data_IF_500283103453
#
_entry.id   IF_500283103453
#
_cell.length_a   1.000
_cell.length_b   1.000
_cell.length_c   1.000
_cell.angle_alpha   90.00
_cell.angle_beta   90.00
_cell.angle_gamma   90.00
#
_symmetry.space_group_name_H-M   'P 1'
#
loop_
_entity.id
_entity.type
_entity.pdbx_description
1 polymer ?
#
# COMPACT_ATOMS: atom_id res chain seq x y z
N UNK A 1 -26.77 -47.24 1.84
CA UNK A 1 -26.22 -47.12 3.24
C UNK A 1 -24.79 -46.53 2.34
N UNK A 2 -24.37 -45.99 1.60
CA UNK A 2 -23.26 -45.19 0.82
C UNK A 2 -23.09 -43.86 0.54
N UNK A 3 -23.77 -43.25 0.77
CA UNK A 3 -23.95 -41.76 0.50
C UNK A 3 -23.36 -40.85 1.65
N UNK A 4 -23.10 -41.07 2.93
CA UNK A 4 -22.63 -40.81 4.31
C UNK A 4 -21.34 -40.75 4.49
N UNK A 5 -20.39 -41.13 3.70
CA UNK A 5 -19.22 -41.04 3.72
C UNK A 5 -18.37 -39.70 3.41
N UNK A 6 -18.30 -39.18 2.40
CA UNK A 6 -17.76 -38.01 1.45
C UNK A 6 -18.34 -37.05 2.08
N UNK A 7 -18.39 -36.74 2.99
CA UNK A 7 -19.05 -35.01 3.58
C UNK A 7 -17.46 -34.94 4.79
N UNK A 8 -17.07 -35.63 5.08
CA UNK A 8 -15.54 -35.44 5.77
C UNK A 8 -14.46 -34.63 5.41
N UNK A 9 -14.24 -34.96 4.29
CA UNK A 9 -12.77 -34.69 3.54
C UNK A 9 -12.63 -33.26 3.11
N UNK A 10 -13.12 -32.55 3.66
CA UNK A 10 -12.75 -31.04 3.65
C UNK A 10 -12.95 -30.20 4.83
N UNK A 11 -12.78 -30.75 5.97
CA UNK A 11 -12.96 -29.84 7.06
C UNK A 11 -11.59 -28.67 7.03
N UNK A 12 -11.46 -27.43 6.35
CA UNK A 12 -11.00 -26.28 6.32
C UNK A 12 -10.69 -26.07 7.52
N UNK A 13 -9.50 -26.06 8.52
CA UNK A 13 -9.64 -26.06 10.09
C UNK A 13 -10.15 -24.37 10.33
N UNK A 14 -11.20 -24.65 11.17
CA UNK A 14 -12.30 -23.68 11.76
C UNK A 14 -11.50 -22.42 12.00
N UNK A 15 -11.31 -21.46 11.43
CA UNK A 15 -10.75 -20.14 12.12
C UNK A 15 -11.37 -20.10 13.52
N UNK A 16 -10.17 -19.90 14.59
CA UNK A 16 -10.51 -19.06 16.03
C UNK A 16 -10.76 -17.94 15.84
N UNK A 17 -12.04 -17.32 15.84
CA UNK A 17 -12.05 -15.33 16.39
C UNK A 17 -11.65 -15.07 17.43
N UNK A 18 -11.04 -13.79 17.73
CA UNK A 18 -10.76 -13.35 18.73
C UNK A 18 -12.37 -12.91 19.73
N UNK A 19 -12.48 -12.82 20.52
CA UNK A 19 -13.93 -12.27 21.28
C UNK A 19 -13.94 -11.02 20.95
N UNK A 20 -15.36 -10.63 20.62
CA UNK A 20 -14.77 -8.73 20.78
C UNK A 20 -14.31 -8.09 21.98
N UNK A 21 -14.79 -8.47 22.98
CA UNK A 21 -14.05 -8.08 24.48
C UNK A 21 -12.57 -7.88 24.40
N UNK A 22 -11.62 -8.72 23.62
CA UNK A 22 -10.39 -9.13 23.38
C UNK A 22 -9.69 -8.15 22.05
N UNK A 23 -10.49 -7.82 21.41
CA UNK A 23 -10.40 -7.08 20.09
C UNK A 23 -9.06 -6.09 20.42
N UNK A 24 -9.07 -5.12 21.67
CA UNK A 24 -7.66 -4.15 22.05
C UNK A 24 -6.63 -4.90 22.93
N UNK A 25 -6.77 -6.25 23.22
CA UNK A 25 -5.79 -6.55 23.71
C UNK A 25 -5.11 -8.31 23.01
N UNK A 26 -5.29 -7.95 21.58
CA UNK A 26 -4.38 -9.29 21.43
C UNK A 26 -3.21 -8.70 20.40
N UNK A 27 -1.89 -8.84 20.57
CA UNK A 27 -0.75 -8.76 19.55
C UNK A 27 -0.40 -10.08 19.01
N UNK A 28 0.09 -9.80 17.75
CA UNK A 28 0.21 -10.69 16.54
C UNK A 28 1.43 -11.76 17.65
N UNK A 29 1.02 -13.14 17.10
CA UNK A 29 1.74 -14.18 17.83
C UNK A 29 3.12 -14.34 17.85
N UNK A 30 3.95 -13.80 19.06
CA UNK A 30 5.40 -13.77 19.17
C UNK A 30 6.11 -12.45 18.99
N UNK A 31 5.27 -11.59 18.81
CA UNK A 31 5.35 -10.04 18.80
C UNK A 31 4.94 -9.48 19.70
N UNK A 32 5.45 -8.27 19.98
CA UNK A 32 5.55 -7.34 20.80
C UNK A 32 4.15 -6.12 20.16
N UNK A 33 2.94 -5.99 21.10
CA UNK A 33 1.99 -5.13 20.40
C UNK A 33 2.31 -3.67 19.54
N UNK A 34 3.44 -3.31 19.94
CA UNK A 34 4.09 -1.94 18.99
C UNK A 34 4.24 -2.22 17.63
N UNK A 35 4.20 -3.48 17.34
CA UNK A 35 4.94 -3.92 15.62
C UNK A 35 3.43 -3.74 14.70
N UNK A 36 2.45 -3.06 15.71
CA UNK A 36 0.86 -2.47 15.06
C UNK A 36 0.08 -1.58 15.68
N UNK A 37 -0.71 -1.22 15.11
CA UNK A 37 -1.75 0.30 15.85
C UNK A 37 -2.98 -0.02 14.84
N UNK A 38 -4.37 0.45 15.11
CA UNK A 38 -5.32 0.91 14.77
C UNK A 38 -4.96 2.44 14.68
N UNK A 39 -5.39 2.69 13.28
CA UNK A 39 -5.51 3.69 12.71
C UNK A 39 -6.32 5.21 12.93
N UNK A 40 -7.30 4.73 14.07
CA UNK A 40 -7.96 5.61 14.82
C UNK A 40 -7.34 5.54 16.06
N UNK A 41 -6.74 4.82 16.67
CA UNK A 41 -6.26 4.07 18.10
C UNK A 41 -5.11 5.79 18.47
N UNK A 42 -5.92 7.18 18.75
CA UNK A 42 -5.30 8.14 18.73
C UNK A 42 -4.11 7.88 19.98
N UNK A 43 -5.06 7.02 21.16
CA UNK A 43 -3.76 6.94 22.75
C UNK A 43 -2.56 6.20 21.98
N UNK A 44 -2.66 4.95 21.90
CA UNK A 44 -1.51 4.45 21.44
C UNK A 44 -0.51 5.36 20.80
N UNK A 45 -0.62 5.72 19.60
CA UNK A 45 0.11 6.79 18.34
C UNK A 45 0.51 7.54 19.39
N UNK A 46 -0.08 8.50 20.49
CA UNK A 46 0.59 9.58 21.29
C UNK A 46 1.60 9.24 22.22
N UNK A 47 0.93 8.18 22.66
CA UNK A 47 2.32 7.26 23.60
C UNK A 47 3.46 6.73 23.05
N UNK A 48 3.73 6.26 21.58
CA UNK A 48 4.78 6.04 21.14
C UNK A 48 5.64 7.06 19.93
N UNK A 49 4.29 7.97 19.74
CA UNK A 49 4.91 8.75 18.96
C UNK A 49 6.36 9.39 19.16
N UNK A 50 6.77 10.03 20.55
CA UNK A 50 7.70 10.71 20.70
C UNK A 50 9.22 10.08 20.31
N UNK A 51 9.22 8.51 20.87
CA UNK A 51 10.22 7.98 20.76
C UNK A 51 10.45 7.71 19.09
N UNK A 52 9.38 7.59 18.20
CA UNK A 52 9.17 7.03 16.52
C UNK A 52 10.26 8.85 15.78
N UNK A 53 9.34 10.01 16.19
CA UNK A 53 9.97 10.74 16.20
C UNK A 53 11.38 11.49 16.58
N UNK A 54 11.76 11.29 17.59
CA UNK A 54 13.76 11.11 17.64
C UNK A 54 14.41 10.19 16.77
N UNK A 55 13.84 9.11 16.69
CA UNK A 55 14.74 7.87 15.42
C UNK A 55 14.77 8.73 14.24
N UNK A 56 13.35 9.29 13.95
CA UNK A 56 13.35 10.30 12.84
C UNK A 56 14.47 11.21 12.55
N UNK A 57 13.99 11.66 13.40
CA UNK A 57 15.00 12.98 13.81
C UNK A 57 16.75 12.76 13.40
N UNK A 58 16.92 11.85 14.39
CA UNK A 58 18.17 11.15 14.21
C UNK A 58 18.55 10.40 12.69
N UNK A 59 17.70 9.52 12.01
CA UNK A 59 17.48 9.52 10.73
C UNK A 59 17.96 10.23 9.53
N UNK A 60 17.28 11.77 9.63
CA UNK A 60 17.37 12.50 8.80
C UNK A 60 19.15 13.64 8.60
N UNK A 61 19.70 13.40 9.88
CA UNK A 61 20.94 13.63 10.01
C UNK A 61 21.04 15.26 9.82
N UNK A 62 19.71 16.55 10.25
CA UNK A 62 19.89 17.56 10.14
C UNK A 62 19.44 17.68 8.64
N UNK A 63 19.11 17.26 7.73
CA UNK A 63 18.72 17.02 6.30
C UNK A 63 17.09 17.05 6.67
N UNK A 64 16.25 17.51 5.25
CA UNK A 64 14.69 17.52 5.30
C UNK A 64 14.38 16.33 5.31
N UNK A 65 13.69 15.62 6.02
CA UNK A 65 12.26 14.43 5.92
C UNK A 65 12.22 14.29 4.78
N UNK A 66 12.11 13.03 3.94
CA UNK A 66 11.53 12.96 2.46
C UNK A 66 10.34 11.81 2.63
N UNK A 67 9.35 11.66 2.85
CA UNK A 67 8.19 10.73 3.05
C UNK A 67 7.76 10.24 1.61
N UNK A 68 7.47 9.28 1.30
CA UNK A 68 7.25 8.37 0.30
C UNK A 68 5.42 7.28 0.77
N UNK A 69 4.65 7.72 -0.16
CA UNK A 69 3.20 7.03 0.28
C UNK A 69 2.71 6.25 -1.06
N UNK A 70 2.75 5.23 -0.98
CA UNK A 70 2.05 4.55 -2.43
C UNK A 70 1.06 4.12 -1.93
N UNK A 71 0.31 4.26 -3.26
CA UNK A 71 -1.01 3.86 -2.94
C UNK A 71 -1.44 2.27 -3.43
N UNK A 72 -2.61 1.84 -3.38
CA UNK A 72 -3.43 0.75 -3.49
C UNK A 72 -3.39 1.13 -5.42
N UNK A 73 -3.48 0.04 -5.89
CA UNK A 73 -4.49 0.09 -7.82
C UNK A 73 -3.49 -0.96 -8.52
N UNK A 74 -3.19 -1.94 -8.09
CA UNK A 74 -3.61 -3.39 -8.63
C UNK A 74 -2.51 -3.21 -9.76
N UNK A 75 -2.99 -3.43 -11.15
CA UNK A 75 -1.66 -3.63 -11.95
C UNK A 75 -1.52 -2.07 -12.36
N UNK A 76 -1.85 -1.13 -11.91
CA UNK A 76 -1.16 0.16 -11.84
C UNK A 76 0.17 0.50 -11.23
N UNK A 77 0.67 -0.77 -10.54
CA UNK A 77 1.96 -0.81 -9.58
C UNK A 77 2.93 -0.68 -10.62
N UNK A 78 2.69 -1.17 -11.64
CA UNK A 78 3.92 -0.99 -13.19
C UNK A 78 4.40 0.40 -13.16
N UNK A 79 3.21 1.70 -13.03
CA UNK A 79 3.42 2.48 -13.15
C UNK A 79 4.69 3.35 -12.31
N UNK A 80 4.37 2.88 -10.50
CA UNK A 80 5.29 2.97 -9.70
C UNK A 80 6.61 2.83 -9.56
N UNK A 81 6.18 1.39 -9.86
CA UNK A 81 7.73 0.89 -10.41
C UNK A 81 8.38 1.60 -11.55
N UNK A 82 8.20 1.48 -12.26
CA UNK A 82 8.79 2.33 -13.73
C UNK A 82 9.25 3.73 -13.34
N UNK A 83 8.73 4.42 -12.43
CA UNK A 83 8.60 5.87 -11.73
C UNK A 83 10.08 5.66 -10.80
N UNK A 84 9.95 4.79 -9.90
CA UNK A 84 10.87 5.01 -8.94
C UNK A 84 12.27 4.20 -9.75
N UNK A 85 11.71 3.82 -10.43
CA UNK A 85 13.82 3.36 -11.85
C UNK A 85 13.70 4.07 -12.40
N UNK A 86 12.71 5.28 -12.35
CA UNK A 86 13.10 6.16 -13.32
C UNK A 86 13.69 7.57 -12.61
N UNK A 87 13.42 7.24 -11.33
CA UNK A 87 14.05 8.83 -10.36
C UNK A 87 15.48 8.31 -10.37
N UNK A 88 15.84 6.74 -9.84
CA UNK A 88 16.76 6.73 -9.50
C UNK A 88 17.73 6.31 -11.09
N UNK A 89 17.84 6.17 -12.32
CA UNK A 89 18.17 6.58 -13.19
C UNK A 89 18.35 8.01 -13.41
N UNK A 90 17.48 9.08 -13.27
CA UNK A 90 18.14 10.14 -13.78
C UNK A 90 18.67 10.61 -12.16
N UNK A 91 19.17 10.13 -11.17
CA UNK A 91 19.70 10.66 -9.61
C UNK A 91 18.92 11.72 -8.98
N UNK A 92 17.93 11.47 -8.97
CA UNK A 92 16.57 12.48 -8.59
C UNK A 92 15.70 11.92 -7.29
N UNK A 93 15.86 10.34 -7.05
CA UNK A 93 15.59 9.85 -5.91
C UNK A 93 16.01 10.03 -5.02
N UNK A 94 15.40 10.59 -3.68
CA UNK A 94 15.17 10.47 -2.22
C UNK A 94 16.02 9.72 -1.92
N UNK A 95 16.46 9.92 -0.73
CA UNK A 95 16.39 8.97 0.02
C UNK A 95 14.81 8.83 1.67
N UNK A 96 14.38 8.15 1.19
CA UNK A 96 13.11 8.40 2.46
C UNK A 96 13.11 7.94 3.50
N UNK A 97 12.94 8.17 4.65
CA UNK A 97 12.93 8.23 5.76
C UNK A 97 12.11 7.97 6.50
N UNK A 98 10.60 7.97 5.50
CA UNK A 98 9.59 7.34 6.14
C UNK A 98 8.77 6.87 4.96
N UNK A 99 8.36 5.30 4.50
CA UNK A 99 7.72 4.76 3.39
C UNK A 99 6.55 4.51 3.67
N UNK A 100 4.75 4.71 3.19
CA UNK A 100 3.89 3.79 3.37
C UNK A 100 3.55 3.28 2.62
N UNK A 101 2.46 1.71 2.61
CA UNK A 101 2.32 0.92 1.32
C UNK A 101 0.92 0.52 1.71
N UNK A 102 0.08 0.60 0.19
CA UNK A 102 -1.19 -0.18 0.44
C UNK A 102 -1.36 -0.80 -0.68
N UNK A 103 -1.71 -1.92 -0.71
CA UNK A 103 -1.86 -3.00 -1.71
C UNK A 103 -0.74 -3.21 -2.62
N UNK A 104 -0.86 -3.05 -3.64
CA UNK A 104 0.09 -3.47 -4.42
C UNK A 104 1.53 -2.65 -4.28
N UNK A 105 0.92 -1.00 -3.89
CA UNK A 105 2.23 0.09 -2.88
C UNK A 105 2.65 -0.62 -1.94
N UNK A 106 1.79 -1.74 -1.15
CA UNK A 106 2.81 -2.44 0.43
C UNK A 106 3.91 -3.22 -0.92
N UNK A 107 3.97 -3.86 -1.86
CA UNK A 107 4.65 -4.55 -2.26
C UNK A 107 5.96 -4.16 -2.82
N UNK A 108 5.82 -2.83 -3.19
CA UNK A 108 6.55 -2.01 -3.73
C UNK A 108 7.55 -1.35 -2.50
N UNK A 109 6.91 -1.32 -1.53
CA UNK A 109 7.10 -0.01 -0.43
C UNK A 109 8.93 -1.24 0.13
N UNK A 110 8.66 -2.24 0.47
CA UNK A 110 10.10 -2.53 1.06
C UNK A 110 10.80 -1.72 -0.40
N UNK A 111 11.24 -2.02 -1.26
CA UNK A 111 11.91 -1.98 -1.99
C UNK A 111 12.33 -0.27 -2.54
N UNK A 112 11.09 0.44 -2.28
CA UNK A 112 11.13 2.10 -2.45
C UNK A 112 11.99 2.03 -1.12
N UNK A 113 12.09 1.47 0.10
CA UNK A 113 12.12 2.04 1.89
C UNK A 113 13.92 1.35 1.18
N UNK A 114 14.02 0.70 0.68
CA UNK A 114 15.75 0.06 0.66
C UNK A 114 16.58 1.08 -0.49
N UNK A 115 15.79 1.42 -0.86
CA UNK A 115 16.88 2.67 -2.53
C UNK A 115 16.85 1.61 -3.45
N UNK A 116 18.15 2.43 -4.32
CA UNK A 116 18.48 2.21 -5.69
C UNK A 116 18.88 0.57 -5.94
N UNK A 117 19.76 0.52 -4.89
CA UNK A 117 20.43 -1.21 -5.54
C UNK A 117 19.29 -2.08 -4.94
N UNK A 118 18.03 -1.88 -4.62
CA UNK A 118 17.34 -2.83 -5.05
C UNK A 118 16.45 -2.90 -5.85
N UNK A 119 16.51 -1.97 -6.91
CA UNK A 119 15.80 -1.34 -7.88
C UNK A 119 15.36 -3.25 -9.00
N UNK A 120 16.54 -3.61 -9.71
CA UNK A 120 16.27 -4.76 -10.19
C UNK A 120 15.92 -5.99 -9.10
N UNK A 121 15.66 -5.77 -7.95
CA UNK A 121 15.27 -7.49 -7.22
C UNK A 121 13.81 -6.35 -7.22
N UNK A 122 13.21 -5.26 -7.04
CA UNK A 122 11.57 -5.13 -6.83
C UNK A 122 11.35 -5.24 -8.86
N UNK A 123 12.01 -5.16 -10.00
CA UNK A 123 11.68 -5.33 -11.12
C UNK A 123 11.97 -6.68 -11.44
N UNK A 124 12.26 -7.38 -11.09
CA UNK A 124 12.53 -8.92 -10.75
C UNK A 124 11.11 -9.70 -10.14
N UNK A 125 10.67 -9.02 -8.97
CA UNK A 125 9.72 -9.90 -8.44
C UNK A 125 8.55 -8.87 -8.77
N UNK A 126 7.98 -7.61 -9.19
CA UNK A 126 7.23 -7.08 -9.86
C UNK A 126 6.84 -6.78 -10.98
N UNK A 127 7.73 -7.55 -11.92
CA UNK A 127 7.51 -7.62 -13.51
C UNK A 127 6.51 -8.26 -14.40
N UNK A 128 6.42 -7.99 -15.06
CA UNK A 128 4.90 -7.94 -16.16
C UNK A 128 4.95 -9.59 -16.10
N UNK A 129 6.37 -10.18 -16.11
CA UNK A 129 5.68 -11.93 -16.89
C UNK A 129 5.54 -12.36 -15.16
N UNK A 130 6.03 -12.17 -14.13
CA UNK A 130 5.46 -12.90 -13.00
C UNK A 130 3.84 -12.09 -12.52
N UNK A 131 3.75 -11.21 -12.65
CA UNK A 131 2.22 -10.63 -12.57
C UNK A 131 1.23 -11.27 -13.44
N UNK A 132 1.36 -11.38 -14.21
CA UNK A 132 0.76 -11.89 -15.86
C UNK A 132 -0.24 -12.61 -15.22
N UNK A 133 0.14 -13.66 -14.18
CA UNK A 133 -0.67 -15.31 -13.71
C UNK A 133 -1.34 -14.83 -13.28
N UNK A 134 -1.51 -13.62 -12.17
CA UNK A 134 -2.30 -13.14 -10.59
C UNK A 134 -3.78 -13.64 -10.64
N UNK A 135 -4.00 -13.67 -11.60
CA UNK A 135 -5.33 -13.48 -12.06
C UNK A 135 -5.94 -14.74 -12.77
N UNK A 136 -5.53 -15.98 -11.77
CA UNK A 136 -6.15 -17.48 -12.55
C UNK A 136 -7.54 -17.85 -11.67
N UNK A 137 -8.68 -18.05 -12.11
CA UNK A 137 -9.97 -18.19 -11.86
C UNK A 137 -9.70 -19.58 -11.14
N UNK A 138 -10.95 -20.37 -10.46
CA UNK A 138 -10.84 -21.14 -9.23
C UNK A 138 -11.92 -21.95 -10.21
N UNK A 139 -12.58 -21.95 -11.25
CA UNK A 139 -13.71 -22.15 -11.86
C UNK A 139 -14.76 -22.71 -10.33
N UNK A 140 -15.12 -24.21 -10.38
CA UNK A 140 -16.08 -24.85 -9.39
C UNK A 140 -15.48 -24.47 -8.00
N UNK A 141 -14.26 -24.69 -8.29
CA UNK A 141 -13.81 -24.27 -6.19
C UNK A 141 -14.42 -22.62 -5.75
N UNK A 142 -14.70 -21.74 -6.55
CA UNK A 142 -15.72 -20.64 -6.12
C UNK A 142 -16.77 -21.04 -5.05
N UNK A 143 -17.41 -22.35 -5.23
CA UNK A 143 -18.76 -22.60 -4.45
C UNK A 143 -17.94 -23.02 -2.92
N UNK A 144 -17.06 -23.18 -2.42
CA UNK A 144 -16.32 -23.77 -1.59
C UNK A 144 -15.56 -22.91 -0.58
N UNK A 145 -15.05 -21.43 -1.35
CA UNK A 145 -14.13 -20.91 -0.80
C UNK A 145 -14.13 -19.31 -0.87
N UNK A 146 -14.01 -18.29 0.09
CA UNK A 146 -14.06 -17.06 -0.02
C UNK A 146 -13.28 -16.94 -1.57
N UNK A 147 -13.68 -15.94 -2.47
CA UNK A 147 -12.62 -15.25 -3.43
C UNK A 147 -12.48 -15.92 -5.17
N UNK A 148 -12.79 -15.39 -5.75
CA UNK A 148 -13.09 -15.79 -7.41
C UNK A 148 -11.07 -16.49 -7.86
N UNK A 149 -10.48 -15.70 -7.46
CA UNK A 149 -9.32 -15.82 -8.07
C UNK A 149 -8.25 -17.13 -6.95
N UNK A 150 -7.89 -17.96 -7.51
CA UNK A 150 -6.27 -18.54 -6.73
C UNK A 150 -5.94 -17.32 -5.71
N UNK A 151 -5.42 -17.93 -4.41
CA UNK A 151 -4.85 -17.67 -3.56
C UNK A 151 -3.06 -17.93 -3.81
N UNK A 152 -3.36 -18.89 -4.37
CA UNK A 152 -1.15 -19.02 -4.78
C UNK A 152 -0.54 -18.46 -5.54
N UNK A 153 -1.16 -17.94 -6.64
CA UNK A 153 -0.07 -16.84 -7.29
C UNK A 153 0.19 -16.38 -6.41
N UNK A 154 -0.70 -14.90 -5.68
CA UNK A 154 -0.22 -14.40 -5.27
C UNK A 154 1.04 -14.25 -4.07
N UNK A 155 0.25 -15.78 -3.41
CA UNK A 155 1.31 -15.87 -2.25
C UNK A 155 2.80 -16.61 -2.82
N UNK A 156 2.79 -17.19 -4.10
CA UNK A 156 4.17 -17.33 -4.36
C UNK A 156 4.81 -16.26 -5.14
N UNK A 157 3.86 -14.71 -5.77
CA UNK A 157 4.58 -13.71 -5.85
C UNK A 157 5.53 -12.86 -4.35
N UNK A 158 4.21 -12.98 -3.48
CA UNK A 158 4.52 -12.48 -2.01
C UNK A 158 6.08 -13.30 -1.02
N UNK A 159 6.20 -14.21 -1.29
CA UNK A 159 6.59 -15.15 -0.89
C UNK A 159 8.36 -15.57 -1.49
N UNK A 160 7.96 -14.84 -2.81
CA UNK A 160 9.59 -15.06 -3.37
C UNK A 160 10.10 -13.27 -3.30
N UNK A 161 9.30 -12.56 -3.08
CA UNK A 161 9.67 -11.17 -2.68
C UNK A 161 10.58 -11.02 -1.40
N UNK A 162 9.49 -11.94 -0.05
CA UNK A 162 10.45 -11.59 1.45
C UNK A 162 11.19 -12.61 1.16
N UNK A 163 12.49 -12.22 0.96
CA UNK A 163 13.67 -13.01 1.24
C UNK A 163 14.04 -12.74 2.72
N UNK A 164 14.79 -13.72 3.74
CA UNK A 164 15.58 -13.52 4.93
C UNK A 164 16.44 -12.39 4.90
N UNK A 165 16.77 -12.35 3.53
CA UNK A 165 18.28 -10.58 3.12
C UNK A 165 17.31 -10.02 2.77
N UNK A 166 16.11 -9.69 2.51
CA UNK A 166 15.29 -8.39 2.44
C UNK A 166 14.71 -8.14 4.04
N UNK A 167 14.35 -9.03 4.80
CA UNK A 167 14.31 -8.98 6.03
C UNK A 167 15.65 -8.01 6.73
N UNK A 168 16.50 -8.73 6.82
CA UNK A 168 17.65 -8.13 7.65
C UNK A 168 18.23 -6.51 7.15
N UNK A 169 17.92 -6.78 5.22
CA UNK A 169 18.10 -5.25 5.31
C UNK A 169 16.82 -4.38 5.58
N UNK A 170 15.92 -4.47 5.77
CA UNK A 170 14.59 -3.33 6.10
C UNK A 170 15.17 -3.73 7.61
N UNK A 171 15.54 -4.59 8.44
CA UNK A 171 16.19 -4.53 9.79
C UNK A 171 17.27 -3.67 9.82
N UNK A 172 18.21 -3.61 9.30
CA UNK A 172 19.02 -2.59 8.94
C UNK A 172 18.78 -1.17 9.00
N UNK A 173 17.96 -0.74 7.94
CA UNK A 173 17.68 0.23 8.02
C UNK A 173 16.70 0.91 8.59
N UNK A 174 15.42 0.14 9.80
CA UNK A 174 15.37 0.43 10.64
C UNK A 174 15.77 0.64 11.96
N UNK A 175 16.84 -0.21 12.43
CA UNK A 175 17.88 0.62 13.23
C UNK A 175 18.69 1.90 13.36
N UNK A 176 18.54 2.39 11.74
CA UNK A 176 19.12 3.53 11.73
C UNK A 176 18.12 4.81 11.84
N UNK A 177 16.75 4.03 12.27
CA UNK A 177 15.61 5.11 12.53
C UNK A 177 14.80 5.70 11.66
N UNK A 178 14.68 5.21 10.53
CA UNK A 178 13.34 5.13 9.04
C UNK A 178 12.46 4.08 9.62
N UNK A 179 11.86 4.33 8.99
CA UNK A 179 10.34 3.76 9.02
C UNK A 179 9.41 3.40 7.80
N UNK A 180 9.46 1.86 8.37
CA UNK A 180 8.52 1.06 6.82
C UNK A 180 6.94 0.87 7.44
N UNK A 181 6.16 1.63 6.76
CA UNK A 181 4.43 1.48 7.36
C UNK A 181 3.87 0.10 5.99
N UNK A 182 2.89 -0.90 6.56
CA UNK A 182 1.71 -1.23 5.52
C UNK A 182 0.60 -1.41 5.82
N UNK A 183 -0.22 -0.88 5.15
CA UNK A 183 -1.57 -0.76 5.88
C UNK A 183 -2.53 -2.44 5.37
N UNK A 184 -3.19 -2.80 6.47
CA UNK A 184 -4.34 -3.75 6.19
C UNK A 184 -5.18 -3.65 6.46
N UNK A 185 -7.02 -4.22 6.25
CA UNK A 185 -8.16 -3.82 6.86
C UNK A 185 -8.33 -5.24 7.66
N UNK A 186 -9.12 -5.32 9.30
CA UNK A 186 -9.63 -6.18 9.73
C UNK A 186 -10.94 -6.35 9.69
N UNK A 187 -11.52 -7.29 8.85
CA UNK A 187 -12.58 -7.32 8.64
C UNK A 187 -13.43 -7.46 10.58
N UNK A 188 -13.31 -7.94 11.27
CA UNK A 188 -13.61 -7.98 12.39
C UNK A 188 -14.07 -6.76 13.03
N UNK A 189 -12.87 -6.12 13.29
CA UNK A 189 -12.61 -4.47 13.75
C UNK A 189 -13.68 -3.55 12.65
N UNK A 190 -13.28 -3.93 11.27
CA UNK A 190 -13.85 -3.23 10.67
C UNK A 190 -12.77 -1.45 10.37
N UNK A 191 -11.64 -2.07 11.12
CA UNK A 191 -10.80 -1.22 11.07
C UNK A 191 -9.26 -1.14 10.07
N UNK A 192 -8.79 0.01 9.94
CA UNK A 192 -7.37 -0.15 9.35
C UNK A 192 -6.22 -0.34 10.19
N UNK A 193 -5.68 -1.36 10.02
CA UNK A 193 -4.09 -1.87 10.93
C UNK A 193 -3.25 -1.19 9.88
N UNK A 194 -2.15 -0.51 10.41
CA UNK A 194 -1.15 -0.19 9.95
C UNK A 194 -0.20 -0.62 10.83
N UNK A 195 0.98 -1.62 10.37
CA UNK A 195 1.87 -2.18 10.70
C UNK A 195 3.15 -1.91 10.50
N UNK A 196 4.18 -2.11 11.72
CA UNK A 196 5.55 -1.09 11.28
C UNK A 196 6.73 -2.50 11.05
N UNK A 197 6.78 -2.65 9.35
CA UNK A 197 7.66 -3.67 8.69
C UNK A 197 8.92 -3.66 9.40
N UNK A 198 9.62 -2.26 9.65
CA UNK A 198 10.77 -1.95 10.22
C UNK A 198 10.79 -3.00 11.53
N UNK A 199 10.02 -2.50 12.33
CA UNK A 199 9.68 -3.94 13.98
C UNK A 199 9.39 -5.07 13.87
N UNK A 200 9.00 -5.62 12.95
CA UNK A 200 8.71 -7.01 12.61
C UNK A 200 10.60 -7.18 12.22
N UNK A 201 10.51 -6.74 10.94
CA UNK A 201 11.87 -7.35 10.34
C UNK A 201 13.05 -7.12 11.13
N UNK A 202 13.10 -6.07 12.43
CA UNK A 202 14.60 -6.37 13.57
C UNK A 202 13.65 -7.32 14.85
N UNK A 203 12.59 -8.11 14.70
CA UNK A 203 12.36 -8.99 15.53
C UNK A 203 13.66 -10.45 15.02
N UNK A 204 13.51 -10.55 13.31
CA UNK A 204 14.64 -11.29 12.96
C UNK A 204 13.82 -12.56 12.83
N UNK A 205 14.72 -13.37 11.71
CA UNK A 205 14.62 -14.65 12.13
C UNK A 205 13.31 -15.40 10.92
N UNK A 206 13.14 -16.53 10.88
CA UNK A 206 11.96 -16.86 10.23
C UNK A 206 10.60 -16.32 10.71
N UNK A 207 9.98 -16.05 11.93
CA UNK A 207 9.44 -15.77 12.44
C UNK A 207 8.58 -14.35 11.91
N UNK A 208 9.74 -14.06 11.61
CA UNK A 208 9.66 -12.01 11.04
C UNK A 208 9.38 -12.40 9.97
N UNK A 209 10.07 -12.84 8.88
CA UNK A 209 9.89 -13.41 7.33
C UNK A 209 8.17 -13.49 7.32
N UNK A 210 7.94 -14.95 8.31
CA UNK A 210 6.10 -14.88 7.87
C UNK A 210 5.03 -14.06 8.11
N UNK A 211 5.32 -13.15 9.15
CA UNK A 211 4.35 -11.91 9.60
C UNK A 211 4.50 -11.28 8.30
N UNK A 212 6.00 -10.41 8.24
CA UNK A 212 6.17 -9.39 7.24
C UNK A 212 5.50 -10.16 5.59
N UNK A 213 5.49 -11.29 5.52
CA UNK A 213 4.85 -11.96 3.60
C UNK A 213 3.33 -11.77 4.00
N UNK A 214 2.68 -12.55 5.87
CA UNK A 214 1.33 -12.45 5.93
C UNK A 214 0.76 -10.74 5.92
N UNK A 215 1.59 -9.95 6.48
CA UNK A 215 1.10 -8.75 6.00
C UNK A 215 0.99 -8.22 4.82
N UNK A 216 1.87 -8.51 3.87
CA UNK A 216 1.90 -8.23 2.93
C UNK A 216 0.80 -8.84 1.42
N UNK A 217 0.81 -9.98 1.92
CA UNK A 217 -0.25 -10.92 0.96
C UNK A 217 -1.53 -10.31 1.69
N UNK A 218 -1.77 -9.86 2.88
CA UNK A 218 -3.25 -9.17 3.65
C UNK A 218 -3.78 -8.06 2.78
N UNK A 219 -2.31 -7.20 2.90
CA UNK A 219 -2.58 -5.84 1.87
C UNK A 219 -2.89 -5.93 0.86
N UNK A 220 -2.39 -7.09 0.18
CA UNK A 220 -2.87 -6.93 -1.15
C UNK A 220 -4.04 -8.38 -1.73
N UNK A 221 -4.40 -8.47 -0.29
CA UNK A 221 -5.93 -9.53 -0.91
C UNK A 221 -7.40 -8.38 -0.84
N UNK A 222 -7.61 -7.81 -2.42
CA UNK A 222 -8.61 -7.62 -2.33
C UNK A 222 -9.98 -8.26 -2.68
N UNK A 223 -10.74 -7.84 -1.32
CA UNK A 223 -11.83 -8.55 -1.41
C UNK A 223 -13.04 -8.82 -2.59
N UNK A 224 -13.14 -10.08 -2.03
CA UNK A 224 -14.38 -10.93 -3.45
C UNK A 224 -13.29 -11.57 -4.60
N UNK A 225 -12.26 -10.87 -4.64
CA UNK A 225 -11.39 -11.28 -5.94
C UNK A 225 -10.21 -12.33 -5.39
N UNK A 226 -9.77 -12.00 -3.96
CA UNK A 226 -8.31 -13.05 -3.50
C UNK A 226 -9.40 -13.46 -1.89
N UNK A 227 -8.82 -14.64 -1.29
CA UNK A 227 -9.34 -14.66 0.15
C UNK A 227 -8.98 -14.06 1.06
N UNK A 228 -9.29 -13.43 2.15
CA UNK A 228 -8.72 -12.96 3.09
C UNK A 228 -7.55 -14.02 3.77
N UNK A 229 -6.59 -13.09 3.99
CA UNK A 229 -5.31 -13.81 5.26
C UNK A 229 -5.58 -13.68 6.46
N UNK A 230 -5.62 -14.69 7.44
CA UNK A 230 -5.71 -15.27 8.47
C UNK A 230 -4.37 -14.93 9.17
N UNK A 231 -4.22 -13.65 10.07
CA UNK A 231 -3.06 -13.45 11.12
C UNK A 231 -2.94 -13.89 12.34
N UNK A 232 -2.32 -14.73 12.86
CA UNK A 232 -2.60 -15.15 14.23
C UNK A 232 -1.78 -14.23 15.62
N UNK A 233 -2.96 -14.01 16.55
CA UNK A 233 -3.06 -13.44 17.31
C UNK A 233 -2.98 -13.86 18.70
N UNK A 234 -2.36 -13.71 19.79
CA UNK A 234 -2.46 -14.23 21.16
C UNK A 234 -3.15 -12.90 22.06
N UNK A 235 -3.86 -14.04 23.14
CA UNK A 235 -4.55 -12.62 24.16
C UNK A 235 -3.65 -12.65 24.95
N UNK A 236 -4.28 -11.96 25.79
CA UNK A 236 -3.23 -11.55 27.52
C UNK A 236 -2.96 -12.97 27.97
N UNK A 237 -4.03 -14.28 28.03
CA UNK A 237 -3.94 -15.70 29.07
C UNK A 237 -3.18 -16.48 27.58
N UNK A 238 -2.36 -16.18 26.73
CA UNK A 238 -1.65 -16.84 25.87
C UNK A 238 -2.42 -17.50 24.87
N UNK A 239 -4.03 -17.26 24.84
CA UNK A 239 -4.96 -17.88 24.07
C UNK A 239 -4.65 -17.97 22.40
N UNK A 240 -4.47 -18.32 21.73
CA UNK A 240 -4.43 -18.20 20.10
C UNK A 240 -5.61 -18.08 19.11
N UNK A 241 -5.62 -16.91 18.85
CA UNK A 241 -7.15 -16.54 17.93
C UNK A 241 -6.44 -16.60 16.89
N UNK A 242 -7.29 -16.25 15.42
CA UNK A 242 -7.01 -15.81 13.92
C UNK A 242 -8.14 -14.51 14.02
N UNK A 243 -7.27 -13.76 13.49
CA UNK A 243 -7.64 -12.16 12.92
C UNK A 243 -7.70 -12.31 11.19
N UNK A 244 -9.18 -11.76 10.82
CA UNK A 244 -9.06 -11.67 9.18
C UNK A 244 -9.38 -10.43 8.31
N UNK A 245 -7.65 -10.32 7.55
CA UNK A 245 -7.12 -9.22 7.14
C UNK A 245 -7.12 -9.84 5.97
N UNK A 246 -7.89 -8.40 5.37
CA UNK A 246 -7.77 -7.88 3.46
C UNK A 246 -7.20 -6.64 2.99
N UNK A 247 -7.10 -6.59 1.96
CA UNK A 247 -6.62 -5.03 1.18
C UNK A 247 -6.51 -3.77 1.96
N UNK A 248 -5.62 -3.20 2.35
CA UNK A 248 -5.76 -1.55 3.29
C UNK A 248 -6.29 -1.39 2.27
N UNK A 249 -6.70 -0.86 1.00
CA UNK A 249 -7.66 0.03 0.39
C UNK A 249 -9.25 -0.18 -0.04
N UNK A 250 -9.34 -1.40 1.04
CA UNK A 250 -10.51 -1.26 1.34
C UNK A 250 -11.01 -0.37 2.32
N UNK A 251 -10.28 0.35 3.40
CA UNK A 251 -10.77 1.51 4.01
C UNK A 251 -9.61 2.62 3.82
N UNK A 252 -8.32 2.40 3.13
CA UNK A 252 -7.40 3.42 3.26
C UNK A 252 -6.71 3.39 1.95
N UNK A 253 -6.93 3.89 0.91
CA UNK A 253 -6.03 3.70 -0.38
C UNK A 253 -4.87 4.24 -0.07
N UNK A 254 -4.15 5.16 -0.02
CA UNK A 254 -2.76 5.66 1.06
C UNK A 254 -3.00 6.50 2.15
N UNK A 255 -1.87 5.53 3.20
CA UNK A 255 -2.12 7.24 4.03
C UNK A 255 -0.39 7.79 4.00
N UNK A 256 -0.34 9.06 3.85
CA UNK A 256 1.03 9.96 4.27
C UNK A 256 0.41 10.08 5.50
N UNK A 257 0.88 11.24 6.38
CA UNK A 257 0.37 11.50 7.15
C UNK A 257 -0.55 12.34 7.95
N UNK A 258 -1.92 11.85 7.11
CA UNK A 258 -3.31 11.66 7.15
C UNK A 258 -3.91 11.50 8.21
N UNK A 259 -3.67 10.19 8.72
CA UNK A 259 -4.16 9.51 9.58
C UNK A 259 -3.29 9.74 10.94
N UNK A 260 -1.61 9.81 10.78
CA UNK A 260 -0.73 10.38 11.36
C UNK A 260 -1.43 11.78 11.74
N UNK A 261 -1.48 12.70 10.97
CA UNK A 261 -2.39 14.05 11.17
C UNK A 261 -3.40 13.96 11.65
N UNK A 262 -4.62 13.46 12.26
CA UNK A 262 -5.90 13.03 12.55
C UNK A 262 -5.30 13.17 13.98
N UNK A 263 -4.45 12.55 14.31
CA UNK A 263 -3.54 11.73 15.61
C UNK A 263 -2.83 13.46 15.96
N UNK A 264 -1.92 14.09 15.05
CA UNK A 264 -1.29 15.05 15.14
C UNK A 264 -1.84 16.61 15.05
N UNK A 265 -3.57 16.44 16.04
CA UNK A 265 -3.85 17.90 16.60
C UNK A 265 -2.93 18.47 17.47
N UNK A 266 -3.29 19.48 17.76
CA UNK A 266 -2.89 20.53 19.11
C UNK A 266 -2.10 19.94 19.50
N UNK A 267 -2.37 18.55 20.46
CA UNK A 267 -1.60 16.98 21.13
C UNK A 267 -0.10 17.06 20.44
N UNK A 268 -0.32 16.66 19.32
CA UNK A 268 1.02 16.35 18.87
C UNK A 268 2.24 17.31 18.38
N UNK A 269 1.65 18.92 17.71
CA UNK A 269 2.57 19.80 18.13
C UNK A 269 3.43 19.93 19.48
N UNK A 270 2.26 19.48 20.24
CA UNK A 270 3.32 19.71 22.07
C UNK A 270 4.56 18.49 21.84
N UNK A 271 4.33 17.47 21.54
CA UNK A 271 5.15 16.04 21.39
C UNK A 271 6.87 16.79 21.10
N UNK A 272 8.01 16.25 21.66
CA UNK A 272 9.56 16.51 21.65
C UNK A 272 9.82 15.95 20.02
N UNK A 273 10.09 16.57 19.07
CA UNK A 273 10.59 16.17 18.04
C UNK A 273 9.85 16.64 16.89
N UNK A 274 8.43 16.63 17.04
CA UNK A 274 7.17 16.58 16.08
C UNK A 274 7.85 17.87 14.76
N UNK A 275 8.91 18.90 15.38
CA UNK A 275 9.29 19.92 14.53
C UNK A 275 10.18 19.16 13.56
N UNK A 276 10.39 18.15 13.28
CA UNK A 276 11.09 17.01 12.14
C UNK A 276 10.60 17.02 10.95
N UNK A 277 8.76 17.30 11.28
CA UNK A 277 7.99 17.14 10.05
C UNK A 277 7.92 18.71 9.30
N UNK A 278 7.94 19.50 10.35
CA UNK A 278 7.72 21.09 9.58
C UNK A 278 9.25 20.96 8.42
N UNK A 279 8.64 21.38 7.17
CA UNK A 279 8.92 21.63 5.75
C UNK A 279 9.54 19.98 5.31
N UNK A 280 8.75 18.76 5.78
CA UNK A 280 9.20 17.81 5.24
C UNK A 280 9.05 17.74 3.47
N UNK A 281 9.27 17.07 3.05
CA UNK A 281 9.18 16.72 1.37
C UNK A 281 8.18 15.52 1.78
N UNK A 282 7.13 15.70 1.29
CA UNK A 282 5.92 14.68 0.56
C UNK A 282 5.78 14.13 -0.22
N UNK A 283 5.73 13.16 -0.92
CA UNK A 283 5.70 12.08 -2.22
C UNK A 283 4.48 11.25 -2.13
N UNK A 284 3.52 11.42 -2.89
CA UNK A 284 2.72 10.87 -3.11
C UNK A 284 2.63 10.00 -4.50
N UNK A 285 2.58 8.68 -4.57
CA UNK A 285 2.62 8.16 -6.17
C UNK A 285 1.30 6.87 -6.36
N UNK A 286 0.18 7.89 -6.52
CA UNK A 286 -1.08 6.92 -7.24
C UNK A 286 -0.99 6.15 -7.67
N UNK A 287 -1.18 4.47 -7.42
CA UNK A 287 -1.15 3.69 -8.63
C UNK A 287 -2.23 3.29 -9.30
N UNK A 288 -2.87 4.76 -9.45
CA UNK A 288 -4.27 4.42 -10.11
C UNK A 288 -4.73 5.78 -10.58
N UNK A 289 -5.85 5.85 -11.63
CA UNK A 289 -6.68 7.23 -11.91
C UNK A 289 -7.63 8.18 -10.77
N UNK A 290 -6.93 9.03 -11.14
CA UNK A 290 -8.22 10.08 -10.10
C UNK A 290 -8.80 10.78 -10.71
N UNK A 291 -9.63 10.01 -11.48
CA UNK A 291 -11.24 10.78 -12.37
C UNK A 291 -11.56 8.90 -12.98
N UNK A 292 -13.14 8.80 -13.22
CA UNK A 292 -13.88 8.29 -13.58
C UNK A 292 -13.66 8.21 -15.07
N UNK A 293 -13.73 7.07 -15.79
CA UNK A 293 -13.37 6.84 -17.22
C UNK A 293 -14.78 5.96 -17.25
N UNK A 294 -15.71 6.51 -18.12
CA UNK A 294 -17.07 6.30 -18.30
C UNK A 294 -16.97 4.82 -19.11
N UNK A 295 -17.64 3.74 -19.07
CA UNK A 295 -17.67 2.47 -19.12
C UNK A 295 -18.81 1.90 -19.08
N UNK A 296 -19.32 0.76 -19.92
CA UNK A 296 -20.89 -0.27 -19.89
C UNK A 296 -19.82 -0.60 -18.70
N UNK A 297 -20.35 -1.49 -17.89
CA UNK A 297 -19.92 -2.25 -17.10
C UNK A 297 -20.92 -3.77 -17.04
N UNK A 298 -20.29 -4.95 -17.46
CA UNK A 298 -20.90 -6.12 -17.85
C UNK A 298 -22.00 -6.37 -16.56
N UNK A 299 -23.13 -7.43 -16.71
CA UNK A 299 -23.94 -7.66 -15.80
C UNK A 299 -23.54 -9.03 -15.49
N UNK A 300 -22.12 -8.95 -14.91
CA UNK A 300 -21.15 -10.22 -13.94
C UNK A 300 -20.78 -10.17 -12.98
N UNK A 301 -20.68 -10.70 -11.87
CA UNK A 301 -20.80 -10.76 -10.23
C UNK A 301 -19.26 -9.91 -10.07
N UNK A 302 -18.08 -10.45 -11.51
CA UNK A 302 -16.50 -10.24 -10.42
C UNK A 302 -16.43 -8.41 -11.74
N UNK A 303 -17.37 -8.78 -12.70
CA UNK A 303 -17.19 -7.44 -13.32
C UNK A 303 -18.00 -6.08 -12.75
N UNK A 304 -18.93 -6.49 -11.89
CA UNK A 304 -19.62 -5.20 -10.76
C UNK A 304 -18.66 -4.97 -9.78
N UNK A 305 -18.31 -6.33 -9.34
CA UNK A 305 -17.27 -6.23 -7.83
C UNK A 305 -16.04 -5.50 -8.12
N UNK A 306 -15.57 -5.49 -9.28
CA UNK A 306 -13.66 -5.00 -9.72
C UNK A 306 -14.18 -3.71 -9.95
N UNK A 307 -15.56 -3.14 -10.60
CA UNK A 307 -15.82 -1.93 -10.97
C UNK A 307 -16.36 -1.11 -9.94
N UNK A 308 -17.05 -1.59 -8.54
CA UNK A 308 -17.57 -1.02 -7.39
C UNK A 308 -16.09 -1.03 -6.77
N UNK A 309 -15.05 -1.43 -6.41
CA UNK A 309 -13.79 -1.80 -6.00
C UNK A 309 -13.13 -0.24 -6.48
N UNK A 310 -12.32 -0.75 -7.91
CA UNK A 310 -12.32 0.38 -8.39
C UNK A 310 -12.35 2.00 -8.24
N UNK A 311 -14.17 2.01 -8.37
CA UNK A 311 -14.73 3.16 -8.08
C UNK A 311 -14.27 4.05 -6.52
N UNK A 312 -14.56 2.88 -5.74
CA UNK A 312 -14.21 2.94 -4.59
C UNK A 312 -13.08 3.58 -4.06
N UNK A 313 -11.77 3.24 -4.53
CA UNK A 313 -10.44 3.21 -4.47
C UNK A 313 -10.34 4.82 -5.18
N UNK A 314 -10.90 4.64 -6.24
CA UNK A 314 -10.60 6.28 -6.84
C UNK A 314 -10.70 7.37 -6.13
N UNK A 315 -12.67 7.28 -5.58
CA UNK A 315 -12.63 8.56 -4.93
C UNK A 315 -11.96 8.61 -3.54
N UNK A 316 -11.83 7.42 -3.13
CA UNK A 316 -11.47 7.64 -1.81
C UNK A 316 -9.84 8.07 -1.76
N UNK A 317 -9.31 7.43 -3.30
CA UNK A 317 -7.68 8.12 -3.23
C UNK A 317 -7.76 9.98 -3.56
N UNK A 318 -9.09 10.18 -4.15
CA UNK A 318 -8.67 11.53 -4.47
C UNK A 318 -9.15 12.37 -3.37
N UNK A 319 -10.04 12.03 -2.31
CA UNK A 319 -9.99 12.55 -1.39
C UNK A 319 -9.44 12.72 0.02
N UNK A 320 -8.68 11.65 0.31
CA UNK A 320 -7.29 11.42 0.76
C UNK A 320 -6.01 12.01 0.26
N UNK A 321 -6.03 12.37 -1.12
CA UNK A 321 -5.05 13.53 -1.72
C UNK A 321 -4.92 14.84 -1.40
N UNK A 322 -6.57 15.14 -1.60
CA UNK A 322 -6.82 16.63 -1.11
C UNK A 322 -6.22 16.52 0.71
N UNK A 323 -6.87 16.23 1.76
CA UNK A 323 -6.98 15.61 3.07
C UNK A 323 -5.68 16.00 3.24
N UNK A 324 -4.12 15.09 2.79
CA UNK A 324 -2.96 15.24 2.83
C UNK A 324 -2.52 16.57 2.11
N UNK A 325 -3.25 16.93 1.18
CA UNK A 325 -2.48 18.31 0.48
C UNK A 325 -3.38 19.48 1.63
N UNK A 326 -3.93 19.60 2.04
CA UNK A 326 -4.74 20.55 3.22
C UNK A 326 -3.61 20.36 3.98
N UNK A 327 -3.12 19.00 4.96
CA UNK A 327 -2.11 18.85 5.88
C UNK A 327 -1.07 19.36 5.84
N UNK A 328 -0.21 18.98 4.59
CA UNK A 328 1.22 19.08 4.15
C UNK A 328 1.10 20.76 4.18
N UNK A 329 -0.05 21.84 3.47
CA UNK A 329 0.15 23.17 3.94
C UNK A 329 0.40 23.74 5.25
N UNK A 330 -0.74 22.87 6.37
CA UNK A 330 -0.55 23.57 7.86
C UNK A 330 0.50 22.72 8.30
N UNK A 331 1.62 22.05 8.00
CA UNK A 331 2.85 22.08 8.69
C UNK A 331 3.97 22.35 7.37
N UNK A 332 3.33 23.44 6.71
CA UNK A 332 4.37 24.01 5.38
C UNK A 332 5.48 22.70 5.14
N UNK A 333 4.91 21.60 4.81
CA UNK A 333 5.46 20.92 4.07
C UNK A 333 5.47 20.91 2.30
N UNK A 334 6.65 20.40 1.40
CA UNK A 334 6.81 20.39 0.08
C UNK A 334 5.64 19.49 -0.01
N UNK A 335 4.44 19.21 -1.01
CA UNK A 335 3.64 18.27 -0.99
C UNK A 335 3.71 17.91 -2.78
N UNK A 336 4.45 16.70 -2.89
CA UNK A 336 4.52 16.48 -4.65
C UNK A 336 3.53 14.81 -5.06
N UNK A 337 2.75 14.91 -5.76
CA UNK A 337 2.09 13.69 -6.22
C UNK A 337 2.00 13.32 -7.78
N UNK A 338 2.04 12.37 -8.05
CA UNK A 338 2.12 11.65 -9.23
C UNK A 338 0.75 10.57 -9.22
N UNK A 339 0.11 10.42 -10.59
CA UNK A 339 -1.16 9.49 -10.87
C UNK A 339 -1.03 9.11 -12.44
N UNK A 340 -1.87 8.09 -12.69
CA UNK A 340 -1.73 8.12 -13.85
C UNK A 340 -3.17 8.68 -14.94
N UNK A 341 -2.72 9.84 -15.66
CA UNK A 341 -3.87 10.53 -15.98
C UNK A 341 -4.83 9.55 -16.68
N UNK A 342 -6.25 10.41 -17.09
CA UNK A 342 -6.93 10.19 -17.76
C UNK A 342 -6.62 9.71 -19.08
N UNK A 343 -5.98 10.58 -19.76
CA UNK A 343 -5.54 10.13 -21.20
C UNK A 343 -4.94 9.26 -21.57
N UNK A 344 -3.79 8.51 -20.52
CA UNK A 344 -3.11 7.45 -20.98
C UNK A 344 -4.22 6.23 -20.85
N UNK A 345 -3.95 5.64 -21.71
CA UNK A 345 -4.81 4.28 -22.42
C UNK A 345 -4.90 3.16 -21.24
N UNK A 346 -4.80 3.55 -19.89
CA UNK A 346 -4.82 2.44 -18.58
C UNK A 346 -6.34 1.70 -18.56
N UNK A 347 -6.24 -0.03 -18.74
CA UNK A 347 -7.49 -0.48 -18.99
C UNK A 347 -7.89 -0.89 -17.53
N UNK A 348 -7.19 -0.01 -16.36
CA UNK A 348 -8.03 -0.26 -15.09
C UNK A 348 -6.44 -1.49 -14.07
N UNK A 349 -7.15 -1.28 -12.80
CA UNK A 349 -5.98 -1.93 -11.93
C UNK A 349 -6.38 -3.43 -12.03
N UNK A 350 -6.88 -4.27 -12.73
CA UNK A 350 -7.48 -5.82 -12.57
C UNK A 350 -6.73 -6.42 -13.93
N UNK A 351 -6.02 -5.81 -14.89
CA UNK A 351 -5.88 -6.17 -16.02
C UNK A 351 -4.34 -6.19 -15.84
N UNK A 352 -3.91 -7.43 -16.17
CA UNK A 352 -2.20 -8.00 -15.38
C UNK A 352 -1.79 -8.37 -16.60
N UNK A 353 -2.13 -8.02 -17.96
CA UNK A 353 -1.42 -8.51 -19.40
C UNK A 353 -0.08 -8.03 -19.36
N UNK A 354 0.39 -8.88 -19.57
CA UNK A 354 2.33 -8.74 -20.06
C UNK A 354 2.48 -7.16 -21.26
N UNK A 355 2.18 -7.14 -21.80
CA UNK A 355 2.23 -6.00 -22.60
C UNK A 355 1.66 -4.55 -21.99
N UNK A 356 0.34 -4.79 -21.46
CA UNK A 356 -0.03 -3.60 -21.00
C UNK A 356 0.97 -2.72 -19.73
N UNK A 357 1.19 -3.97 -18.60
CA UNK A 357 2.22 -3.83 -17.57
C UNK A 357 3.44 -3.23 -18.36
N UNK A 358 4.07 -4.07 -18.95
CA UNK A 358 5.16 -3.22 -19.73
C UNK A 358 5.17 -2.02 -20.29
N UNK A 359 4.16 -1.59 -21.04
CA UNK A 359 3.73 -0.08 -21.40
C UNK A 359 3.50 0.76 -20.18
N UNK A 360 2.91 0.10 -19.21
CA UNK A 360 2.81 1.55 -17.95
C UNK A 360 4.00 1.01 -17.25
N UNK A 361 5.00 0.83 -17.59
CA UNK A 361 6.21 0.31 -16.39
C UNK A 361 7.10 1.36 -17.14
N UNK A 362 7.34 1.41 -18.77
CA UNK A 362 8.14 2.25 -19.15
C UNK A 362 7.62 3.78 -19.74
N UNK A 363 6.17 3.92 -19.44
CA UNK A 363 5.52 5.17 -18.99
C UNK A 363 6.09 5.82 -17.36
N UNK A 364 5.91 5.14 -16.94
CA UNK A 364 6.35 5.76 -15.70
C UNK A 364 7.79 5.88 -15.56
N UNK A 365 8.56 5.17 -15.95
CA UNK A 365 10.13 5.20 -15.90
C UNK A 365 10.47 6.28 -17.01
N UNK A 366 9.92 6.36 -18.30
CA UNK A 366 10.44 7.78 -19.00
C UNK A 366 9.59 9.10 -18.28
N UNK A 367 8.45 9.47 -17.41
CA UNK A 367 7.79 10.48 -16.85
C UNK A 367 8.65 10.92 -15.65
N UNK A 368 9.62 9.72 -14.72
CA UNK A 368 10.54 10.02 -14.30
C UNK A 368 11.73 10.47 -14.85
N UNK A 369 12.10 9.68 -16.01
CA UNK A 369 13.52 10.37 -16.29
C UNK A 369 13.64 11.86 -17.04
N UNK A 370 12.28 11.80 -17.45
CA UNK A 370 12.21 13.32 -18.58
C UNK A 370 12.19 14.73 -17.19
N UNK A 371 11.39 14.38 -15.64
CA UNK A 371 11.54 14.79 -14.90
C UNK A 371 9.65 15.45 -14.50
N UNK A 372 9.48 15.08 -15.15
CA UNK A 372 7.94 15.22 -15.51
C UNK A 372 6.88 14.42 -14.71
N UNK A 373 7.29 13.55 -13.89
CA UNK A 373 6.69 12.74 -12.68
C UNK A 373 5.55 13.85 -11.70
N UNK A 374 6.68 14.36 -11.03
CA UNK A 374 6.06 15.08 -9.84
C UNK A 374 5.38 15.89 -10.19
N UNK A 375 3.98 16.51 -9.33
CA UNK A 375 3.03 17.48 -9.63
C UNK A 375 3.00 18.10 -8.12
N UNK A 376 2.79 19.62 -8.20
CA UNK A 376 2.08 20.41 -7.16
C UNK A 376 0.75 20.00 -6.85
N UNK A 377 0.12 20.58 -5.88
CA UNK A 377 -1.76 20.66 -5.87
C UNK A 377 -2.11 21.97 -6.75
N UNK A 378 -1.29 23.07 -7.07
CA UNK A 378 -1.42 24.23 -7.47
C UNK A 378 -1.53 23.79 -8.90
N UNK A 379 -0.70 23.00 -9.62
CA UNK A 379 -0.55 22.51 -10.79
C UNK A 379 -1.51 21.30 -11.10
N UNK A 380 -2.03 20.81 -10.14
CA UNK A 380 -3.11 20.24 -10.25
C UNK A 380 -4.80 20.44 -10.49
N UNK A 381 -5.00 21.42 -9.97
CA UNK A 381 -6.67 22.96 -9.65
C UNK A 381 -6.02 23.37 -11.03
N UNK A 382 -5.06 23.71 -11.90
CA UNK A 382 -5.27 24.43 -13.11
C UNK A 382 -5.34 23.59 -13.89
N UNK A 383 -5.25 22.50 -14.34
CA UNK A 383 -4.60 21.10 -15.06
C UNK A 383 -6.59 20.82 -15.16
N UNK A 384 -6.86 20.60 -14.02
CA UNK A 384 -8.45 20.43 -13.33
C UNK A 384 -9.74 21.32 -14.45
N UNK A 385 -9.35 22.50 -14.03
CA UNK A 385 -10.36 23.37 -15.17
C UNK A 385 -9.94 23.36 -16.51
N UNK A 386 -8.36 23.18 -16.95
CA UNK A 386 -8.57 23.16 -18.54
C UNK A 386 -9.30 22.04 -19.09
N UNK A 387 -9.02 20.56 -18.31
CA UNK A 387 -9.22 19.66 -18.77
C UNK A 387 -10.96 19.29 -18.84
N UNK A 388 -11.68 19.83 -17.94
CA UNK A 388 -13.09 20.36 -18.15
C UNK A 388 -13.77 20.87 -19.18
N UNK A 389 -13.02 21.35 -19.95
CA UNK A 389 -13.26 22.09 -21.25
C UNK A 389 -12.92 21.14 -22.60
N UNK A 390 -12.05 20.43 -22.81
CA UNK A 390 -11.86 19.76 -23.41
C UNK A 390 -12.12 18.24 -24.06
N UNK A 391 -12.39 17.59 -24.78
CA UNK A 391 -12.74 16.32 -25.17
C UNK A 391 -11.54 15.40 -24.92
N UNK A 392 -11.42 14.73 -24.21
CA UNK A 392 -10.27 13.66 -23.96
C UNK A 392 -9.36 13.15 -25.00
N UNK A 393 -8.46 13.71 -25.74
CA UNK A 393 -7.57 12.60 -26.41
C UNK A 393 -6.62 11.79 -25.45
N UNK A 394 -6.82 10.57 -26.17
CA UNK A 394 -5.66 9.72 -25.57
C UNK A 394 -4.00 9.72 -25.64
N UNK A 395 -3.08 10.51 -25.00
CA UNK A 395 -2.07 10.81 -24.71
C UNK A 395 -1.11 9.81 -23.93
N UNK A 396 0.33 9.81 -24.39
CA UNK A 396 1.07 9.25 -23.56
C UNK A 396 1.86 10.31 -23.16
N UNK A 397 1.68 11.22 -22.77
CA UNK A 397 2.28 12.94 -21.89
C UNK A 397 2.30 12.53 -20.49
N UNK A 398 3.10 13.00 -20.23
CA UNK A 398 3.37 12.64 -18.72
C UNK A 398 2.64 12.98 -17.85
N UNK A 399 2.38 13.17 -15.80
CA UNK A 399 1.42 13.97 -14.77
C UNK A 399 1.63 15.41 -15.47
N UNK A 400 2.97 15.99 -15.73
CA UNK A 400 3.45 17.61 -14.95
C UNK A 400 3.26 18.27 -16.79
N UNK A 401 3.35 17.39 -17.75
CA UNK A 401 3.63 17.91 -19.19
C UNK A 401 1.86 17.57 -19.48
N UNK A 402 1.09 17.35 -19.12
CA UNK A 402 -0.55 17.94 -19.76
C UNK A 402 -0.86 19.11 -18.81
N UNK A 403 -0.05 19.67 -18.49
CA UNK A 403 -0.29 21.21 -17.67
C UNK A 403 0.10 22.34 -18.83
N UNK A 404 0.92 22.42 -19.61
CA UNK A 404 2.01 23.27 -19.97
C UNK A 404 1.45 23.52 -21.22
N UNK A 405 0.45 24.39 -21.90
CA UNK A 405 -0.10 25.37 -23.35
C UNK A 405 1.01 24.55 -24.41
#
# INVERSE_FOLDING_TARGET
>A
MLCSALLYACAAVPRKPAPPLLFANVAPSGFPETVRFLGLDRGFMLAHAGEKLSRLRAAAHGETLNILALSGGGAGGAFGTGALVGLTRRADRPQFQIVTGVSVGALIAPFAFLGPEWDQAMVEALGPDRTARLLQSRGLGLLFRPGFYRSEPLAELVDHLVTLRLIEAVATEAARGRVLFVATTDLDKQETVIWDMGEIAVHGGEAARVLFRDVLLASASVPGLFPPVLIRVEGPDGESFDEMHVDGGTATPFFVASEIAQILSADFQALPGAEVLHGARVYVLVNGELGGRPQTTRERPVAVITRSFSTGLMHSSRRALELSAVFARQYQMDFHFSYIPLNYPFPGPFNFKAPVMRALFDYGLRCAETGQLWMTFEQAVEQGEKAARSVLKLSNDCPLAQGMP
#
